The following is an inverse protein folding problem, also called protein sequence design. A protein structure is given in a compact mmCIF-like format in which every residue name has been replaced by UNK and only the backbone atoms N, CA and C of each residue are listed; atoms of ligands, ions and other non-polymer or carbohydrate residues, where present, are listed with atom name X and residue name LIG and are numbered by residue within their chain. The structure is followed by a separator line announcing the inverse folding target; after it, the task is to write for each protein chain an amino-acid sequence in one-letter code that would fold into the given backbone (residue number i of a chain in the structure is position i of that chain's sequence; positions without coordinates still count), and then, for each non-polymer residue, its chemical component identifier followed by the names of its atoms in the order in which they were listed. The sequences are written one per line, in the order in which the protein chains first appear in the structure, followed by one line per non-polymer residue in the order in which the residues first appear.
data_IF_806027012748
#
_entry.id   IF_806027012748
#
_cell.length_a   1.000
_cell.length_b   1.000
_cell.length_c   1.000
_cell.angle_alpha   90.00
_cell.angle_beta   90.00
_cell.angle_gamma   90.00
#
_symmetry.space_group_name_H-M   'P 1'
#
loop_
_entity.id
_entity.type
_entity.pdbx_description
1 polymer ?
#
# COMPACT_ATOMS: atom_id res chain seq x y z
N UNK A 1 17.53 -21.53 -18.80
CA UNK A 1 17.99 -21.22 -17.55
C UNK A 1 17.51 -19.87 -17.15
N UNK A 2 16.70 -20.16 -16.78
CA UNK A 2 16.33 -18.64 -16.11
C UNK A 2 17.02 -18.02 -15.18
N UNK A 3 17.76 -16.33 -15.70
CA UNK A 3 18.45 -15.83 -15.17
C UNK A 3 17.53 -14.92 -13.99
N UNK A 4 17.67 -16.43 -12.46
CA UNK A 4 16.86 -15.59 -11.44
C UNK A 4 17.73 -15.10 -10.77
N UNK A 5 18.19 -13.56 -10.77
CA UNK A 5 18.34 -13.16 -9.72
C UNK A 5 18.65 -13.36 -8.49
N UNK A 6 20.01 -13.77 -7.49
CA UNK A 6 20.46 -14.06 -6.21
C UNK A 6 19.45 -14.08 -5.33
N UNK A 7 18.44 -14.44 -5.16
CA UNK A 7 17.83 -14.01 -3.02
C UNK A 7 18.72 -13.22 -2.71
N UNK A 8 18.46 -11.39 -2.22
CA UNK A 8 19.29 -10.91 -0.99
C UNK A 8 18.83 -10.68 -0.44
N UNK A 9 17.24 -10.62 0.06
CA UNK A 9 16.34 -10.98 1.12
C UNK A 9 15.71 -11.70 1.42
N UNK A 10 15.46 -12.15 2.83
CA UNK A 10 14.86 -13.03 3.34
C UNK A 10 13.94 -12.12 4.44
N UNK A 11 12.55 -12.30 4.27
CA UNK A 11 11.36 -11.88 5.22
C UNK A 11 10.98 -13.13 6.28
N UNK A 12 11.27 -12.52 7.69
CA UNK A 12 10.47 -13.58 8.51
C UNK A 12 8.98 -12.63 9.23
N UNK A 13 8.29 -13.44 9.31
CA UNK A 13 7.36 -13.20 9.89
C UNK A 13 7.15 -12.94 11.05
N UNK A 14 7.61 -13.80 11.71
CA UNK A 14 7.48 -13.51 13.33
C UNK A 14 8.73 -13.93 14.01
N UNK A 15 9.56 -13.17 14.37
CA UNK A 15 10.93 -12.74 15.64
C UNK A 15 10.52 -12.49 16.86
N UNK A 16 10.83 -13.10 17.90
CA UNK A 16 10.46 -12.66 19.08
C UNK A 16 11.43 -11.35 19.48
N UNK A 17 10.70 -10.55 20.18
CA UNK A 17 11.18 -9.02 20.10
C UNK A 17 12.74 -8.95 21.17
N UNK A 18 12.58 -9.73 22.22
CA UNK A 18 13.96 -10.17 22.90
C UNK A 18 15.08 -10.41 22.57
N UNK A 19 14.80 -10.92 21.33
CA UNK A 19 15.79 -11.14 19.91
C UNK A 19 16.94 -10.15 19.02
N UNK A 20 18.14 -9.84 19.49
CA UNK A 20 18.80 -8.60 18.52
C UNK A 20 19.00 -8.88 17.28
N UNK A 21 19.34 -7.81 17.06
CA UNK A 21 20.10 -8.31 14.92
C UNK A 21 21.40 -9.09 15.35
N UNK A 22 22.14 -8.84 16.57
CA UNK A 22 22.96 -9.52 16.43
C UNK A 22 23.13 -11.45 16.92
N UNK A 23 21.95 -11.20 17.44
CA UNK A 23 21.40 -13.29 17.53
C UNK A 23 20.52 -13.90 16.49
N UNK A 24 20.22 -12.95 15.63
CA UNK A 24 20.06 -13.37 14.28
C UNK A 24 21.39 -14.16 12.93
N UNK A 25 22.06 -12.43 13.44
CA UNK A 25 23.10 -12.46 12.73
C UNK A 25 23.85 -14.30 12.80
N UNK A 26 24.38 -14.21 14.46
CA UNK A 26 25.11 -15.42 14.54
C UNK A 26 24.01 -16.72 14.56
N UNK A 27 22.97 -16.93 14.50
CA UNK A 27 21.86 -18.09 14.35
C UNK A 27 22.33 -18.07 13.16
N UNK A 28 21.72 -17.58 11.96
CA UNK A 28 22.18 -17.43 10.07
C UNK A 28 23.77 -18.04 10.29
N UNK A 29 24.82 -17.33 10.74
CA UNK A 29 25.94 -18.03 10.53
C UNK A 29 26.50 -19.64 11.19
N UNK A 30 25.46 -19.15 12.67
CA UNK A 30 26.10 -20.53 13.49
C UNK A 30 25.56 -22.30 12.34
N UNK A 31 24.36 -21.61 12.32
CA UNK A 31 23.73 -23.38 11.16
C UNK A 31 24.25 -23.25 10.00
N UNK A 32 25.00 -22.13 9.53
CA UNK A 32 25.40 -22.06 8.03
C UNK A 32 24.76 -22.18 7.08
N UNK A 33 24.06 -20.93 7.19
CA UNK A 33 23.06 -20.43 6.14
C UNK A 33 23.27 -19.38 5.44
N UNK A 34 23.55 -18.46 5.88
CA UNK A 34 23.96 -16.93 4.89
C UNK A 34 24.88 -16.34 5.92
N UNK A 35 25.72 -15.31 4.92
CA UNK A 35 25.99 -14.61 5.60
C UNK A 35 25.32 -13.17 6.00
N UNK A 36 24.65 -12.57 6.63
CA UNK A 36 23.84 -11.76 6.60
C UNK A 36 24.49 -10.36 7.05
N UNK A 37 24.11 -9.38 6.03
CA UNK A 37 24.95 -7.97 5.84
C UNK A 37 24.34 -6.96 6.87
N UNK A 38 22.69 -6.52 6.60
CA UNK A 38 21.58 -6.19 7.75
C UNK A 38 20.24 -6.97 7.84
N UNK A 39 20.15 -6.13 9.13
CA UNK A 39 18.71 -7.14 9.71
C UNK A 39 18.30 -5.64 10.44
N UNK A 40 16.80 -5.61 9.63
CA UNK A 40 16.00 -4.63 10.11
C UNK A 40 14.52 -5.13 10.68
N UNK A 41 14.16 -4.94 11.90
CA UNK A 41 12.98 -5.38 13.20
C UNK A 41 11.94 -4.25 12.53
N UNK A 42 10.93 -4.67 12.59
CA UNK A 42 9.38 -4.04 12.28
C UNK A 42 8.36 -4.16 12.94
N UNK A 43 7.88 -3.40 14.33
CA UNK A 43 7.22 -4.08 15.26
C UNK A 43 5.62 -3.99 14.73
N UNK A 44 4.76 -5.08 15.13
CA UNK A 44 3.53 -5.17 14.66
C UNK A 44 2.76 -4.39 15.95
N UNK A 45 1.96 -3.30 15.27
CA UNK A 45 1.20 -2.74 16.69
C UNK A 45 0.64 -3.83 17.50
N UNK A 46 -0.20 -4.38 16.75
CA UNK A 46 -1.32 -5.46 17.52
C UNK A 46 -0.50 -6.73 18.46
N UNK A 47 0.79 -6.62 19.09
CA UNK A 47 1.75 -7.70 19.01
C UNK A 47 3.08 -7.18 20.12
N UNK A 48 2.43 -7.28 21.04
CA UNK A 48 3.94 -6.38 21.64
C UNK A 48 5.51 -7.42 22.10
N UNK A 49 5.40 -8.74 21.45
CA UNK A 49 6.59 -9.45 21.89
C UNK A 49 6.77 -10.41 20.60
N UNK A 50 6.38 -9.81 19.58
CA UNK A 50 7.17 -9.96 18.29
C UNK A 50 6.85 -8.86 17.28
N UNK A 51 8.17 -9.23 16.41
CA UNK A 51 8.30 -8.38 15.35
C UNK A 51 8.23 -8.93 14.05
N UNK A 52 8.25 -8.53 12.93
CA UNK A 52 8.82 -8.92 11.30
C UNK A 52 10.57 -8.90 11.38
N UNK A 53 10.85 -10.06 10.51
CA UNK A 53 12.36 -9.27 10.57
C UNK A 53 12.94 -9.35 9.11
N UNK A 54 13.60 -8.66 8.27
CA UNK A 54 13.93 -8.28 6.93
C UNK A 54 15.39 -8.46 6.74
N UNK A 55 16.01 -10.16 6.44
CA UNK A 55 17.30 -10.06 6.77
C UNK A 55 18.01 -9.43 5.12
N UNK A 56 18.87 -8.73 5.22
CA UNK A 56 19.72 -8.72 3.72
C UNK A 56 20.72 -9.68 3.94
N UNK A 57 20.94 -10.09 2.82
CA UNK A 57 22.09 -11.27 3.11
C UNK A 57 22.92 -10.82 2.02
N UNK A 58 24.51 -10.91 2.19
CA UNK A 58 25.67 -10.75 1.37
C UNK A 58 25.76 -12.10 0.47
N UNK A 59 26.16 -13.07 1.11
CA UNK A 59 26.17 -14.46 -0.03
C UNK A 59 25.48 -15.25 1.05
N UNK A 60 25.43 -16.34 0.48
CA UNK A 60 24.88 -17.85 0.93
C UNK A 60 26.13 -18.70 1.60
N UNK A 61 26.22 -19.17 2.06
CA UNK A 61 27.25 -19.81 2.30
C UNK A 61 27.22 -21.54 1.42
N UNK A 62 28.34 -21.90 1.03
CA UNK A 62 28.35 -22.97 0.07
C UNK A 62 28.37 -24.34 1.32
N UNK A 63 27.00 -24.28 1.73
CA UNK A 63 26.67 -25.51 2.69
C UNK A 63 25.34 -26.26 2.18
N UNK A 64 24.98 -27.30 2.72
CA UNK A 64 23.82 -28.43 2.25
C UNK A 64 22.71 -27.84 2.82
N UNK A 65 22.66 -26.96 4.14
CA UNK A 65 22.07 -26.33 4.69
C UNK A 65 21.51 -25.29 3.99
N UNK A 66 22.35 -24.08 3.20
CA UNK A 66 22.48 -23.03 2.82
C UNK A 66 21.31 -23.36 1.69
N UNK A 67 21.88 -24.59 0.82
CA UNK A 67 21.37 -24.54 -0.78
C UNK A 67 20.16 -25.10 -0.87
N UNK A 68 19.85 -26.33 0.81
CA UNK A 68 18.59 -26.41 0.91
C UNK A 68 17.21 -25.35 1.02
N UNK A 69 17.95 -24.86 1.85
CA UNK A 69 16.75 -23.38 2.86
C UNK A 69 16.48 -22.86 0.95
N UNK A 70 17.69 -21.98 0.76
CA UNK A 70 17.45 -21.48 -1.04
C UNK A 70 16.27 -21.81 -1.68
N UNK A 71 17.02 -23.15 -2.17
CA UNK A 71 16.38 -23.82 -2.88
C UNK A 71 14.50 -23.64 -2.41
N UNK A 72 14.81 -24.21 -1.34
CA UNK A 72 13.02 -24.38 -0.81
C UNK A 72 12.33 -22.45 -0.97
N UNK A 73 13.18 -21.43 -0.58
CA UNK A 73 12.46 -20.52 -0.72
C UNK A 73 12.25 -19.88 -2.36
N UNK A 74 12.93 -20.11 -2.96
CA UNK A 74 12.81 -20.00 -4.29
C UNK A 74 11.70 -20.79 -5.06
N UNK A 75 11.59 -22.04 -4.95
CA UNK A 75 10.85 -23.22 -5.76
C UNK A 75 8.99 -23.22 -4.47
N UNK A 76 9.42 -23.54 -3.35
CA UNK A 76 8.71 -23.79 -2.56
C UNK A 76 7.53 -21.91 -1.86
N UNK A 77 8.26 -21.11 -2.28
CA UNK A 77 8.34 -19.94 -1.87
C UNK A 77 8.45 -19.92 0.03
N UNK A 78 8.98 -20.98 0.96
CA UNK A 78 9.30 -20.56 2.33
C UNK A 78 10.28 -21.89 2.50
N UNK A 79 10.35 -21.59 4.00
CA UNK A 79 11.49 -22.79 4.57
C UNK A 79 11.10 -22.56 5.61
N UNK A 80 11.24 -23.55 6.24
CA UNK A 80 11.33 -24.06 7.75
C UNK A 80 12.45 -24.06 8.54
N UNK A 81 13.01 -23.35 8.90
CA UNK A 81 14.06 -22.82 9.72
C UNK A 81 14.27 -22.83 11.10
N UNK A 82 15.01 -24.27 11.96
CA UNK A 82 14.72 -24.73 12.93
C UNK A 82 16.07 -24.29 13.62
N UNK A 83 15.99 -23.37 14.55
CA UNK A 83 17.11 -22.77 15.36
C UNK A 83 17.58 -23.18 16.90
N UNK A 84 16.50 -24.01 17.16
CA UNK A 84 16.77 -24.56 19.16
C UNK A 84 18.25 -25.43 19.07
N UNK A 85 18.68 -25.19 19.46
CA UNK A 85 20.24 -26.36 20.08
C UNK A 85 19.72 -27.32 21.03
N UNK A 86 18.51 -26.94 21.78
CA UNK A 86 18.10 -28.07 23.12
C UNK A 86 17.44 -29.19 22.49
N UNK A 87 17.68 -30.07 22.11
CA UNK A 87 17.33 -31.55 21.73
C UNK A 87 15.62 -31.58 22.49
N UNK A 88 15.60 -30.86 23.58
CA UNK A 88 14.32 -31.54 24.79
C UNK A 88 13.02 -31.51 24.42
N UNK A 89 12.48 -30.47 24.23
CA UNK A 89 11.07 -29.78 23.94
C UNK A 89 10.69 -28.46 22.87
N UNK A 90 11.73 -27.61 22.51
CA UNK A 90 11.17 -26.57 21.70
C UNK A 90 10.58 -26.76 20.14
N UNK A 91 9.92 -27.03 19.26
CA UNK A 91 9.83 -26.88 18.15
C UNK A 91 10.01 -25.59 17.93
N UNK A 92 11.16 -24.86 17.88
CA UNK A 92 11.24 -22.95 17.23
C UNK A 92 11.54 -23.05 16.23
N UNK A 93 10.76 -22.80 15.06
CA UNK A 93 11.06 -22.33 13.96
C UNK A 93 11.24 -20.96 13.90
N UNK A 94 12.05 -20.71 12.31
CA UNK A 94 11.50 -19.34 11.56
C UNK A 94 11.14 -19.70 10.41
N UNK A 95 10.01 -19.25 10.10
CA UNK A 95 9.31 -19.13 8.57
C UNK A 95 10.18 -18.10 7.69
N UNK A 96 11.04 -18.66 6.57
CA UNK A 96 11.73 -18.18 5.97
C UNK A 96 10.87 -17.71 4.30
N UNK A 97 10.74 -16.51 4.13
CA UNK A 97 10.20 -16.09 2.75
C UNK A 97 11.20 -15.49 2.54
N UNK A 98 10.83 -15.64 0.49
CA UNK A 98 11.60 -14.66 -0.02
C UNK A 98 10.68 -12.99 0.37
N UNK A 99 11.24 -11.79 0.36
CA UNK A 99 11.47 -10.43 0.72
C UNK A 99 11.02 -10.06 -1.38
N UNK A 100 9.87 -9.41 -1.24
CA UNK A 100 9.54 -8.96 -2.28
C UNK A 100 9.88 -7.74 -2.60
N UNK A 101 9.93 -6.70 -1.80
CA UNK A 101 10.09 -5.72 -1.85
C UNK A 101 11.52 -5.42 -1.20
N UNK A 102 12.61 -5.50 -1.37
CA UNK A 102 13.59 -5.52 -0.69
C UNK A 102 14.21 -3.83 -0.46
N UNK A 103 14.14 -3.32 0.73
CA UNK A 103 14.54 -1.86 0.69
C UNK A 103 15.72 -1.44 0.61
N UNK A 104 15.98 -0.81 -0.06
CA UNK A 104 17.60 -0.42 -0.65
C UNK A 104 18.43 0.21 0.55
N UNK A 105 19.34 -0.14 0.49
CA UNK A 105 20.41 0.42 2.14
C UNK A 105 20.50 1.52 1.45
N UNK A 106 20.57 2.95 2.28
CA UNK A 106 20.46 4.21 1.68
C UNK A 106 21.96 4.45 2.53
N UNK A 107 22.20 4.73 1.93
CA UNK A 107 24.01 5.67 1.79
C UNK A 107 23.59 7.35 2.54
N UNK A 108 22.56 7.79 2.80
CA UNK A 108 22.18 9.17 3.18
C UNK A 108 22.29 8.86 4.50
N UNK A 109 23.29 10.13 5.27
CA UNK A 109 23.24 10.45 6.57
C UNK A 109 21.47 10.63 6.86
N UNK A 110 21.34 10.55 8.48
CA UNK A 110 20.13 10.62 9.16
C UNK A 110 20.09 12.35 8.63
N UNK A 111 20.76 13.36 8.72
CA UNK A 111 20.50 14.90 8.01
C UNK A 111 20.12 14.69 7.30
N UNK A 112 20.91 14.05 6.24
CA UNK A 112 20.42 14.40 4.69
C UNK A 112 18.87 14.01 4.56
N UNK A 113 18.37 12.32 5.27
CA UNK A 113 17.05 11.94 5.48
C UNK A 113 15.90 12.92 5.47
N UNK A 114 16.84 13.59 6.84
CA UNK A 114 15.69 14.89 7.40
C UNK A 114 15.44 15.63 6.72
N UNK A 115 16.15 16.42 5.55
CA UNK A 115 16.27 17.36 4.70
C UNK A 115 15.30 16.85 3.18
N UNK A 116 15.63 15.60 3.34
CA UNK A 116 14.91 15.65 1.88
C UNK A 116 13.35 15.36 2.22
N UNK A 117 13.17 15.00 3.50
CA UNK A 117 11.80 13.99 4.21
C UNK A 117 10.99 15.88 4.19
N UNK A 118 11.44 16.87 4.62
CA UNK A 118 11.11 18.14 4.92
C UNK A 118 11.07 18.44 3.62
N UNK A 119 11.99 18.34 2.32
CA UNK A 119 11.25 18.66 1.28
C UNK A 119 10.15 18.13 0.26
N UNK A 120 10.08 16.85 0.61
CA UNK A 120 9.02 16.12 0.11
C UNK A 120 8.05 17.08 0.99
N UNK A 121 7.60 16.47 2.01
CA UNK A 121 6.57 17.57 2.76
C UNK A 121 5.95 18.92 2.36
N UNK A 122 6.89 19.17 2.17
CA UNK A 122 6.41 21.17 1.49
C UNK A 122 5.86 20.96 0.44
N UNK A 123 6.49 19.54 -0.81
CA UNK A 123 6.23 19.89 -1.86
C UNK A 123 4.30 19.02 -2.34
N UNK A 124 4.24 18.19 -1.13
CA UNK A 124 3.17 17.36 -0.80
C UNK A 124 2.55 18.76 -0.57
N UNK A 125 2.23 19.78 0.48
CA UNK A 125 1.68 20.24 1.12
C UNK A 125 1.15 21.44 0.01
N UNK A 126 2.27 21.87 -1.00
CA UNK A 126 2.22 22.34 -2.04
C UNK A 126 1.10 22.13 -3.11
N UNK A 127 1.49 20.75 -3.55
CA UNK A 127 0.26 20.20 -4.26
C UNK A 127 -0.87 20.25 -4.21
N UNK A 128 -1.29 19.55 -2.88
CA UNK A 128 -2.21 19.76 -1.87
C UNK A 128 -3.43 20.92 -1.81
N UNK A 129 -2.37 22.43 -1.88
CA UNK A 129 -3.11 23.64 -1.96
C UNK A 129 -3.29 24.16 -3.60
N UNK A 130 -2.47 22.96 -4.18
CA UNK A 130 -2.81 23.57 -5.97
C UNK A 130 -4.08 22.46 -6.11
N UNK A 131 -4.45 21.49 -5.19
CA UNK A 131 -5.40 20.63 -6.19
C UNK A 131 -6.84 21.16 -5.35
N UNK A 132 -7.00 22.12 -3.72
CA UNK A 132 -7.28 22.53 -3.20
C UNK A 132 -8.10 24.08 -3.93
N UNK A 133 -7.46 24.77 -4.59
CA UNK A 133 -7.59 25.78 -5.44
C UNK A 133 -8.32 25.50 -7.13
N UNK A 134 -7.99 24.14 -7.66
CA UNK A 134 -8.47 23.73 -8.58
C UNK A 134 -9.85 22.97 -8.07
N UNK A 135 -10.13 22.46 -7.35
CA UNK A 135 -11.21 22.22 -6.36
C UNK A 135 -12.83 23.31 -6.24
N UNK A 136 -11.64 24.71 -5.87
CA UNK A 136 -12.56 25.72 -5.58
C UNK A 136 -12.93 26.30 -7.48
N UNK A 137 -12.07 26.07 -8.19
CA UNK A 137 -12.52 26.77 -9.83
C UNK A 137 -13.49 25.65 -10.02
N UNK A 138 -13.37 24.46 -9.72
CA UNK A 138 -14.67 23.63 -10.37
C UNK A 138 -15.73 23.80 -10.00
N UNK A 139 -16.13 23.99 -8.49
CA UNK A 139 -17.30 24.27 -7.88
C UNK A 139 -17.68 26.01 -8.35
N UNK A 140 -17.01 26.70 -8.86
CA UNK A 140 -17.27 28.22 -8.75
C UNK A 140 -18.01 27.62 -10.33
N UNK A 141 -17.18 27.08 -11.21
CA UNK A 141 -17.62 26.79 -12.96
C UNK A 141 -19.21 26.54 -12.67
N UNK A 142 -18.82 25.55 -12.29
CA UNK A 142 -20.04 24.39 -12.32
C UNK A 142 -21.43 25.23 -11.48
N UNK A 143 -21.59 26.25 -10.74
CA UNK A 143 -22.70 26.88 -10.49
C UNK A 143 -22.34 28.29 -11.10
N UNK A 144 -21.61 28.54 -11.69
CA UNK A 144 -21.86 29.40 -13.20
C UNK A 144 -22.59 29.11 -14.21
N UNK A 145 -22.58 27.70 -14.35
CA UNK A 145 -22.66 26.85 -15.62
C UNK A 145 -24.54 26.75 -14.90
N UNK A 146 -24.78 26.21 -13.70
CA UNK A 146 -26.33 26.45 -13.17
C UNK A 146 -27.27 27.79 -13.24
N UNK A 147 -26.30 28.60 -13.49
CA UNK A 147 -27.25 29.63 -13.65
C UNK A 147 -27.23 30.64 -15.05
N UNK A 148 -26.51 29.70 -15.58
CA UNK A 148 -26.79 30.22 -17.31
C UNK A 148 -27.78 29.15 -17.79
N UNK A 149 -27.88 28.00 -17.73
CA UNK A 149 -28.86 27.47 -17.88
C UNK A 149 -30.32 27.88 -17.19
N UNK A 150 -30.31 28.01 -16.32
CA UNK A 150 -31.64 29.01 -16.05
C UNK A 150 -32.25 30.15 -16.37
N UNK A 151 -31.40 31.21 -16.74
CA UNK A 151 -31.28 32.07 -17.81
C UNK A 151 -31.62 31.49 -19.25
N UNK A 152 -31.43 30.60 -19.63
CA UNK A 152 -31.60 29.51 -21.05
C UNK A 152 -33.28 29.64 -21.46
N UNK A 153 -33.50 28.76 -19.71
CA UNK A 153 -35.19 28.57 -19.88
C UNK A 153 -35.90 29.48 -20.02
N UNK A 154 -35.47 30.98 -19.26
CA UNK A 154 -36.43 31.66 -19.12
C UNK A 154 -36.31 32.72 -20.52
N UNK A 155 -35.87 32.73 -21.49
CA UNK A 155 -35.39 32.93 -23.10
C UNK A 155 -37.11 32.76 -23.29
N UNK A 156 -38.37 33.37 -23.69
CA UNK A 156 -39.16 32.94 -24.37
C UNK A 156 -39.00 32.66 -25.67
N UNK A 157 -39.00 31.35 -25.72
CA UNK A 157 -38.93 30.63 -27.08
C UNK A 157 -39.95 31.52 -28.54
N UNK A 158 -39.31 32.52 -28.93
CA UNK A 158 -40.36 33.44 -29.63
C UNK A 158 -40.41 32.10 -30.99
N UNK A 159 -41.49 31.86 -30.78
CA UNK A 159 -42.31 30.98 -31.80
C UNK A 159 -41.44 31.72 -33.16
N UNK A 160 -40.38 30.98 -33.90
CA UNK A 160 -39.86 31.82 -35.06
C UNK A 160 -41.13 31.37 -36.02
N UNK A 161 -41.76 32.37 -36.30
CA UNK A 161 -43.37 31.77 -37.34
C UNK A 161 -42.21 31.50 -38.59
N UNK A 162 -42.35 30.30 -38.64
CA UNK A 162 -41.60 29.33 -40.30
C UNK A 162 -42.23 30.34 -41.21
N UNK A 163 -41.58 31.55 -41.33
CA UNK A 163 -41.65 31.95 -43.02
C UNK A 163 -41.53 30.61 -43.94
N UNK A 164 -43.06 30.41 -44.57
CA UNK A 164 -42.57 29.08 -45.54
C UNK A 164 -42.08 30.08 -46.65
N UNK A 165 -40.69 29.81 -46.69
CA UNK A 165 -40.56 30.08 -48.09
C UNK A 165 -40.46 29.12 -48.90
N UNK A 166 -41.14 29.14 -49.72
CA UNK A 166 -41.95 28.63 -50.84
C UNK A 166 -40.36 28.42 -51.97
N UNK A 167 -40.39 27.30 -52.07
CA UNK A 167 -39.36 27.28 -52.95
C UNK A 167 -38.11 27.66 -53.61
N UNK A 168 -37.27 27.35 -53.04
CA UNK A 168 -36.26 26.87 -54.45
C UNK A 168 -35.37 25.84 -53.54
N UNK A 169 -35.60 24.68 -54.44
CA UNK A 169 -34.56 23.54 -53.88
C UNK A 169 -32.87 23.54 -54.65
N UNK A 170 -32.32 23.85 -53.57
CA UNK A 170 -30.47 23.89 -54.11
C UNK A 170 -29.95 22.19 -53.35
N UNK A 171 -30.37 21.69 -54.68
CA UNK A 171 -29.14 20.41 -54.22
C UNK A 171 -27.92 20.74 -54.18
N UNK A 172 -27.51 20.92 -52.95
CA UNK A 172 -25.99 20.30 -52.42
C UNK A 172 -25.26 21.32 -51.48
N UNK A 173 -24.54 20.06 -51.28
CA UNK A 173 -23.48 20.44 -50.02
C UNK A 173 -24.41 20.86 -48.66
N UNK A 174 -23.40 20.32 -47.22
CA UNK A 174 -22.42 19.37 -47.38
C UNK A 174 -22.52 18.55 -45.48
N UNK A 175 -22.51 17.56 -45.04
CA UNK A 175 -21.79 17.05 -44.25
C UNK A 175 -22.05 17.67 -42.83
N UNK A 176 -23.07 16.74 -42.34
CA UNK A 176 -23.49 16.76 -41.04
C UNK A 176 -22.27 16.24 -40.64
N UNK A 177 -21.33 16.67 -40.11
CA UNK A 177 -20.12 15.99 -39.21
C UNK A 177 -20.91 15.82 -38.05
N UNK A 178 -21.75 15.08 -37.36
CA UNK A 178 -22.07 14.28 -36.31
C UNK A 178 -21.06 13.49 -36.06
N UNK A 179 -20.25 14.01 -35.40
CA UNK A 179 -19.06 12.77 -34.30
C UNK A 179 -20.16 12.98 -33.10
N UNK A 180 -20.78 11.88 -33.44
CA UNK A 180 -21.26 11.30 -32.61
C UNK A 180 -20.28 10.88 -31.22
N UNK A 181 -20.10 11.43 -30.05
CA UNK A 181 -18.84 10.93 -28.66
C UNK A 181 -20.09 10.11 -28.15
N UNK A 182 -19.80 8.85 -28.47
CA UNK A 182 -20.53 7.72 -28.14
C UNK A 182 -19.73 7.96 -26.64
N UNK A 183 -20.91 8.43 -25.57
CA UNK A 183 -20.93 8.51 -24.16
C UNK A 183 -20.61 6.27 -23.35
N UNK A 184 -19.69 5.82 -24.09
CA UNK A 184 -19.43 4.37 -23.26
C UNK A 184 -17.76 4.82 -22.85
N UNK A 185 -18.38 5.38 -21.41
CA UNK A 185 -17.57 5.47 -20.86
C UNK A 185 -18.01 4.94 -19.62
N UNK A 186 -19.11 4.40 -19.33
CA UNK A 186 -19.64 3.99 -17.81
C UNK A 186 -19.92 2.40 -18.16
N UNK A 187 -19.21 1.69 -18.18
CA UNK A 187 -18.91 0.43 -17.84
C UNK A 187 -17.72 -0.62 -17.70
N UNK A 188 -17.28 0.63 -16.91
CA UNK A 188 -16.11 -0.60 -16.16
C UNK A 188 -15.97 -0.27 -15.01
N UNK A 189 -16.16 -1.24 -14.11
CA UNK A 189 -15.65 -0.85 -12.69
C UNK A 189 -16.99 -1.60 -11.73
N UNK A 190 -18.26 -2.13 -11.47
CA UNK A 190 -18.66 -3.17 -10.43
C UNK A 190 -19.35 -5.06 -11.27
N UNK A 191 -17.92 -5.07 -11.08
CA UNK A 191 -17.87 -6.59 -10.66
C UNK A 191 -17.81 -7.07 -9.41
N UNK A 192 -18.83 -6.47 -8.67
CA UNK A 192 -18.98 -6.62 -6.99
C UNK A 192 -20.03 -8.55 -7.41
N UNK A 193 -19.08 -9.22 -7.05
CA UNK A 193 -19.10 -10.57 -6.73
C UNK A 193 -19.25 -11.02 -5.29
N UNK A 194 -20.64 -10.54 -5.14
CA UNK A 194 -20.71 -10.72 -3.52
C UNK A 194 -20.91 -11.90 -3.46
N UNK A 195 -19.95 -12.91 -2.72
CA UNK A 195 -20.27 -14.69 -2.47
C UNK A 195 -20.78 -14.49 -1.03
N UNK A 196 -22.07 -14.36 -0.84
CA UNK A 196 -22.66 -14.05 0.47
C UNK A 196 -22.44 -16.18 1.06
N UNK A 197 -21.25 -15.68 1.77
CA UNK A 197 -20.77 -16.85 2.74
C UNK A 197 -21.89 -16.35 4.03
N UNK A 198 -22.74 -17.10 4.19
CA UNK A 198 -23.22 -17.57 5.67
C UNK A 198 -22.52 -18.18 6.34
N UNK A 199 -22.04 -17.43 7.39
CA UNK A 199 -21.46 -18.54 8.26
C UNK A 199 -21.80 -18.05 9.30
N UNK A 200 -22.91 -18.83 9.92
CA UNK A 200 -23.32 -18.92 11.69
C UNK A 200 -22.20 -19.14 12.37
N UNK A 201 -21.79 -18.07 13.21
CA UNK A 201 -21.01 -18.57 14.41
C UNK A 201 -21.28 -17.68 15.74
N UNK A 202 -22.45 -18.04 16.19
CA UNK A 202 -23.31 -17.73 17.44
C UNK A 202 -21.36 -18.34 18.25
N UNK A 203 -21.15 -17.23 18.91
CA UNK A 203 -20.11 -17.85 20.16
C UNK A 203 -20.16 -16.72 20.99
N UNK A 204 -20.64 -16.57 22.16
CA UNK A 204 -20.63 -16.00 23.49
C UNK A 204 -19.04 -15.22 23.37
N UNK A 205 -20.00 -13.92 23.40
CA UNK A 205 -18.65 -12.54 24.00
C UNK A 205 -19.41 -12.35 25.51
N UNK A 206 -18.23 -13.15 26.56
CA UNK A 206 -18.57 -12.91 27.84
C UNK A 206 -17.93 -11.20 27.84
N UNK A 207 -19.07 -10.45 28.37
CA UNK A 207 -18.53 -9.00 28.73
C UNK A 207 -17.90 -8.93 30.02
N UNK A 208 -16.32 -8.33 29.61
CA UNK A 208 -15.53 -8.13 31.12
C UNK A 208 -15.91 -6.24 31.06
N UNK A 209 -16.13 -6.28 32.29
CA UNK A 209 -16.28 -4.89 32.90
C UNK A 209 -15.38 -3.65 32.95
N UNK A 210 -15.13 -2.83 32.10
CA UNK A 210 -14.40 -1.44 31.73
C UNK A 210 -14.45 -0.92 33.51
N UNK A 211 -13.14 -0.86 33.74
CA UNK A 211 -12.26 0.10 34.72
C UNK A 211 -11.47 0.66 33.80
N UNK A 212 -11.39 1.66 33.67
CA UNK A 212 -11.37 3.17 34.40
C UNK A 212 -9.74 3.28 35.52
N UNK A 213 -9.15 3.89 34.50
CA UNK A 213 -8.62 5.08 35.21
C UNK A 213 -7.62 5.77 34.50
N UNK A 214 -7.87 6.78 34.04
CA UNK A 214 -6.82 7.74 33.43
C UNK A 214 -6.35 8.89 34.46
N UNK A 215 -4.94 8.10 34.14
CA UNK A 215 -3.70 9.23 35.54
C UNK A 215 -2.86 10.43 34.74
N UNK A 216 -3.66 11.16 35.27
CA UNK A 216 -2.79 12.53 34.59
C UNK A 216 -1.60 13.27 34.59
N UNK A 217 -0.88 13.39 33.30
CA UNK A 217 0.41 13.45 33.36
C UNK A 217 0.80 14.73 33.66
N UNK A 218 0.92 15.47 34.88
CA UNK A 218 1.22 17.03 34.85
C UNK A 218 1.81 16.88 36.61
N UNK A 219 2.82 16.19 36.56
CA UNK A 219 3.72 17.09 37.43
C UNK A 219 5.36 16.51 37.42
N UNK A 220 6.49 16.43 36.69
CA UNK A 220 8.03 16.82 36.99
C UNK A 220 8.15 17.62 36.10
N UNK A 221 8.09 19.30 36.57
CA UNK A 221 8.65 20.65 36.54
C UNK A 221 8.70 21.25 37.94
N UNK A 222 9.73 20.61 39.19
CA UNK A 222 10.29 21.85 39.94
C UNK A 222 11.01 20.72 40.96
N UNK A 223 12.61 20.59 40.55
CA UNK A 223 13.74 20.81 41.46
C UNK A 223 14.66 20.53 40.74
#
# INVERSE_FOLDING_TARGET
MSNTSPITSIYIPFVDSRLTKRDVINTFGYYNICNVSRVDFVEIPEKTNVCHAFIHVNNWYNSNSASLAYWEIINKGSYKFYYSQSQSSSKAFWLLLPNKNPIPETKLNIHQLAVMISEMEKKIAEQQTEMDNMRKRIADLELTSIYVADKVDSVPTRTHTLWKNDGVEDENDDIFNTAFISDDWNRLLYDDDEEDDDDDHEDDFQSHPLYSTNKSLTDAFCK
#
